data_IF_845032919565
#
_entry.id   IF_845032919565
#
_cell.length_a   1.000
_cell.length_b   1.000
_cell.length_c   1.000
_cell.angle_alpha   90.00
_cell.angle_beta   90.00
_cell.angle_gamma   90.00
#
_symmetry.space_group_name_H-M   'P 1'
#
loop_
_entity.id
_entity.type
_entity.pdbx_description
1 polymer ?
#
# COMPACT_ATOMS: atom_id res chain seq x y z
N UNK A 1 -15.38 18.82 -9.96
CA UNK A 1 -13.96 17.96 -9.13
C UNK A 1 -15.24 17.24 -8.37
N UNK A 2 -15.23 16.05 -8.33
CA UNK A 2 -15.88 15.15 -7.19
C UNK A 2 -14.45 14.12 -6.42
N UNK A 3 -14.26 14.82 -5.30
CA UNK A 3 -13.15 14.43 -4.87
C UNK A 3 -13.70 13.35 -3.63
N UNK A 4 -12.89 11.92 -3.90
CA UNK A 4 -13.58 10.54 -3.95
C UNK A 4 -12.92 10.62 -2.84
N UNK A 5 -13.17 10.14 -1.61
CA UNK A 5 -12.22 10.12 -0.33
C UNK A 5 -10.97 9.23 -0.30
N UNK A 6 -10.01 10.00 -0.09
CA UNK A 6 -9.21 9.11 -0.52
C UNK A 6 -8.96 8.27 0.82
N UNK A 7 -9.41 6.84 0.29
CA UNK A 7 -9.33 5.80 1.33
C UNK A 7 -7.78 5.25 1.64
N UNK A 8 -7.25 5.64 0.65
CA UNK A 8 -5.71 5.49 0.89
C UNK A 8 -4.46 5.98 1.25
N UNK A 9 -3.45 6.99 1.91
CA UNK A 9 -3.16 7.90 2.13
C UNK A 9 -1.64 7.94 2.25
N UNK A 10 -1.10 7.79 0.37
CA UNK A 10 -0.30 7.27 -0.61
C UNK A 10 -0.07 7.59 -1.94
N UNK A 11 0.96 7.64 -2.25
CA UNK A 11 1.09 7.96 -4.10
C UNK A 11 1.34 6.76 -4.49
N UNK A 12 0.22 5.95 -5.40
CA UNK A 12 0.84 4.53 -6.27
C UNK A 12 -0.08 4.77 -7.21
N UNK A 13 0.25 3.89 -8.30
CA UNK A 13 -0.95 3.64 -9.51
C UNK A 13 -2.08 2.65 -8.86
N UNK A 14 -2.80 3.23 -8.28
CA UNK A 14 -4.44 2.87 -7.66
C UNK A 14 -4.92 2.37 -8.84
N UNK A 15 -5.82 1.21 -9.06
CA UNK A 15 -6.37 1.08 -9.74
C UNK A 15 -8.25 0.22 -9.24
N UNK A 16 -9.39 1.05 -9.21
CA UNK A 16 -10.55 0.33 -8.42
C UNK A 16 -10.09 -0.36 -7.17
N UNK A 17 -9.63 0.55 -6.03
CA UNK A 17 -8.96 0.37 -4.73
C UNK A 17 -7.23 -0.02 -5.08
N UNK A 18 -6.76 -0.59 -3.88
CA UNK A 18 -5.45 -0.69 -3.89
C UNK A 18 -5.08 -2.51 -3.76
N UNK A 19 -4.65 -2.83 -4.62
CA UNK A 19 -4.10 -4.39 -4.52
C UNK A 19 -2.71 -4.21 -3.37
N UNK A 20 -2.22 -3.49 -3.46
CA UNK A 20 -0.65 -2.51 -2.70
C UNK A 20 -0.55 -1.32 -2.80
N UNK A 21 -0.05 -1.42 -1.54
CA UNK A 21 0.45 0.28 -1.69
C UNK A 21 1.72 0.43 -0.97
N UNK A 22 3.02 0.34 -1.08
CA UNK A 22 4.00 0.41 -0.77
C UNK A 22 4.74 2.03 -0.14
N UNK A 23 4.03 2.62 -0.54
CA UNK A 23 4.04 4.21 -0.36
C UNK A 23 3.05 4.44 0.64
N UNK A 24 2.20 3.65 0.97
CA UNK A 24 1.55 4.37 2.02
C UNK A 24 1.64 4.66 3.76
N UNK A 25 1.11 4.81 4.32
CA UNK A 25 1.10 4.99 5.66
C UNK A 25 2.47 4.34 6.42
N UNK A 26 3.79 4.18 7.03
CA UNK A 26 4.28 3.36 7.72
C UNK A 26 3.46 3.02 9.23
N UNK A 27 2.92 1.81 9.77
CA UNK A 27 2.10 1.47 10.57
C UNK A 27 3.27 0.36 11.29
N UNK A 28 2.73 -0.13 12.59
CA UNK A 28 3.05 -0.85 13.45
C UNK A 28 3.11 -2.64 12.49
N UNK A 29 3.68 -2.89 11.68
CA UNK A 29 3.76 -4.25 11.20
C UNK A 29 2.93 -5.63 11.95
N UNK A 30 1.86 -5.89 10.91
CA UNK A 30 1.53 -7.45 11.41
C UNK A 30 -0.39 -6.59 11.79
N UNK A 31 -0.35 -5.33 11.63
CA UNK A 31 -2.10 -4.48 11.98
C UNK A 31 -2.37 -4.73 10.72
N UNK A 32 -4.10 -5.04 11.06
CA UNK A 32 -4.71 -5.67 9.50
C UNK A 32 -5.31 -3.59 9.63
N UNK A 33 -4.85 -3.07 8.81
CA UNK A 33 -5.25 -1.61 7.52
C UNK A 33 -4.87 -1.80 6.42
N UNK A 34 -5.91 -1.38 5.70
CA UNK A 34 -5.48 -1.31 4.38
C UNK A 34 -5.02 0.21 3.92
N UNK A 35 -4.96 1.12 4.50
CA UNK A 35 -4.07 2.41 4.92
C UNK A 35 -2.76 2.84 5.10
N UNK A 36 -2.21 1.46 5.56
CA UNK A 36 -0.70 1.10 5.44
C UNK A 36 0.17 0.31 4.81
N UNK A 37 1.15 0.25 4.97
CA UNK A 37 2.35 0.12 4.06
C UNK A 37 2.15 -1.18 3.60
N UNK A 38 0.99 -2.22 1.96
CA UNK A 38 0.41 -3.16 2.41
C UNK A 38 0.72 -4.07 0.91
N UNK A 39 0.71 -5.48 0.85
CA UNK A 39 1.16 -6.12 -0.33
C UNK A 39 -0.06 -7.35 -0.25
N UNK A 40 -0.82 -7.17 -0.95
CA UNK A 40 -2.38 -8.32 -0.52
C UNK A 40 -2.24 -9.72 -0.66
N UNK A 41 -1.08 -10.09 -1.71
CA UNK A 41 -0.53 -11.44 -1.65
C UNK A 41 0.56 -12.14 -0.63
N UNK A 42 0.88 -11.19 0.07
CA UNK A 42 1.21 -11.41 1.11
C UNK A 42 0.07 -11.62 2.39
N UNK A 43 -0.88 -10.70 2.72
CA UNK A 43 -1.87 -10.90 3.60
C UNK A 43 -2.87 -9.53 2.86
N UNK A 44 -4.22 -9.80 3.19
CA UNK A 44 -4.87 -8.91 2.77
C UNK A 44 -5.19 -7.52 3.90
N UNK A 45 -4.30 -6.66 3.12
CA UNK A 45 -4.23 -5.33 4.13
C UNK A 45 -3.40 -6.02 5.58
N UNK A 46 -2.57 -6.49 5.58
CA UNK A 46 -1.18 -6.35 6.52
C UNK A 46 -0.25 -5.34 6.45
N UNK A 47 0.13 -4.87 7.74
CA UNK A 47 1.28 -3.73 7.43
C UNK A 47 2.54 -4.06 7.70
N UNK A 48 3.03 -4.16 6.40
CA UNK A 48 4.64 -4.42 6.31
C UNK A 48 5.48 -3.48 7.19
N UNK A 49 6.38 -4.72 7.48
CA UNK A 49 7.61 -3.52 8.65
C UNK A 49 8.56 -2.93 8.01
N UNK A 50 8.49 -3.62 6.27
CA UNK A 50 9.95 -2.24 5.25
C UNK A 50 9.16 -3.43 3.97
N UNK A 51 9.94 -2.28 3.27
CA UNK A 51 9.19 -2.66 1.42
C UNK A 51 10.95 -1.97 0.79
N UNK A 52 11.25 -2.38 -0.48
CA UNK A 52 12.20 -1.89 -1.34
C UNK A 52 11.53 -2.41 -2.14
N UNK A 53 11.87 -1.26 -2.98
CA UNK A 53 11.66 -1.95 -4.74
C UNK A 53 13.22 -1.14 -5.65
N UNK A 54 13.31 -2.22 -6.26
CA UNK A 54 14.64 -2.48 -7.55
C UNK A 54 14.13 -2.85 -8.58
N UNK A 55 14.94 -1.91 -9.29
CA UNK A 55 15.03 -2.47 -10.78
C UNK A 55 16.42 -2.88 -10.82
N UNK A 56 16.44 -4.13 -11.81
CA UNK A 56 17.95 -4.54 -12.55
C UNK A 56 17.87 -4.49 -13.82
N UNK A 57 18.82 -3.89 -14.85
CA UNK A 57 18.95 -3.97 -16.04
C UNK A 57 19.27 -5.63 -16.71
N UNK A 58 18.15 -4.86 -17.64
CA UNK A 58 17.92 -6.32 -18.78
C UNK A 58 19.25 -7.14 -19.59
#
# INVERSE_FOLDING_TARGET
>A
MAVLPVLFVGNWWFHNCADSCLTCAYMTSGIPNCRAMAWNSLGYCVALKSARMMVRPL
#
